data_IF_807467685879
#
_entry.id   IF_807467685879
#
_cell.length_a   1.000
_cell.length_b   1.000
_cell.length_c   1.000
_cell.angle_alpha   90.00
_cell.angle_beta   90.00
_cell.angle_gamma   90.00
#
_symmetry.space_group_name_H-M   'P 1'
#
loop_
_entity.id
_entity.type
_entity.pdbx_description
1 polymer ?
#
# COMPACT_ATOMS: atom_id res chain seq x y z
N UNK A 1 11.90 2.89 -12.89
CA UNK A 1 10.57 3.04 -13.40
C UNK A 1 9.59 2.24 -12.68
N UNK A 2 10.17 0.50 -12.60
CA UNK A 2 8.86 -0.24 -12.40
C UNK A 2 8.06 -0.61 -11.59
N UNK A 3 9.42 0.63 -10.09
CA UNK A 3 8.60 0.37 -8.49
C UNK A 3 7.31 0.93 -8.48
N UNK A 4 7.33 1.83 -9.13
CA UNK A 4 6.29 3.02 -9.06
C UNK A 4 5.04 2.59 -9.99
N UNK A 5 5.42 1.46 -11.43
CA UNK A 5 4.61 1.76 -12.13
C UNK A 5 2.89 1.32 -11.51
N UNK A 6 2.81 0.30 -10.42
CA UNK A 6 1.46 -0.10 -10.01
C UNK A 6 0.80 1.96 -9.83
N UNK A 7 1.43 2.15 -8.52
CA UNK A 7 1.03 3.63 -8.40
C UNK A 7 0.63 4.64 -9.60
N UNK A 8 1.30 4.33 -10.73
CA UNK A 8 1.57 5.27 -12.03
C UNK A 8 0.03 5.27 -12.50
N UNK A 9 0.06 3.47 -13.16
CA UNK A 9 -1.18 3.35 -13.34
C UNK A 9 -2.79 3.19 -12.75
N UNK A 10 -2.23 3.14 -11.54
CA UNK A 10 -3.74 3.22 -10.59
C UNK A 10 -4.17 5.06 -10.68
N UNK A 11 -3.28 6.12 -10.59
CA UNK A 11 -3.67 7.29 -10.79
C UNK A 11 -3.84 7.48 -12.21
N UNK A 12 -3.75 6.75 -13.56
CA UNK A 12 -3.60 7.22 -14.61
C UNK A 12 -5.29 6.83 -14.61
N UNK A 13 -5.35 5.44 -14.37
CA UNK A 13 -6.74 4.84 -14.64
C UNK A 13 -7.92 5.81 -13.74
N UNK A 14 -7.42 6.21 -12.49
CA UNK A 14 -8.45 6.99 -11.79
C UNK A 14 -8.86 8.56 -12.99
N UNK A 15 -7.59 9.30 -13.00
CA UNK A 15 -8.02 10.20 -14.48
C UNK A 15 -8.46 10.38 -15.16
N UNK A 16 -8.38 8.53 -15.80
CA UNK A 16 -9.29 8.25 -17.43
C UNK A 16 -10.63 7.80 -17.01
N UNK A 17 -10.84 8.05 -15.58
CA UNK A 17 -12.72 6.86 -14.97
C UNK A 17 -13.52 8.74 -15.27
N UNK A 18 -12.60 9.41 -14.49
CA UNK A 18 -12.98 10.45 -14.14
C UNK A 18 -13.04 11.33 -15.17
N UNK A 19 -12.16 11.70 -16.16
CA UNK A 19 -12.15 12.26 -17.43
C UNK A 19 -13.58 11.97 -18.62
N UNK A 20 -13.79 10.81 -18.68
CA UNK A 20 -14.81 10.17 -19.19
C UNK A 20 -16.04 10.86 -18.49
N UNK A 21 -16.10 10.69 -17.51
CA UNK A 21 -17.42 11.40 -16.90
C UNK A 21 -17.47 13.00 -17.05
N UNK A 22 -16.57 13.65 -16.83
CA UNK A 22 -16.58 15.20 -17.31
C UNK A 22 -16.72 15.60 -18.74
N UNK A 23 -15.93 14.77 -19.59
CA UNK A 23 -16.57 14.70 -20.74
C UNK A 23 -17.78 14.46 -21.67
N UNK A 24 -18.36 14.11 -20.75
CA UNK A 24 -19.96 14.39 -20.78
C UNK A 24 -21.21 13.90 -20.03
N UNK A 25 -21.33 14.85 -18.96
CA UNK A 25 -21.52 14.76 -17.34
C UNK A 25 -23.42 14.13 -17.39
N UNK A 26 -23.70 14.54 -18.68
CA UNK A 26 -25.06 14.18 -18.66
C UNK A 26 -25.33 12.62 -18.91
N UNK A 27 -24.65 11.86 -19.38
CA UNK A 27 -24.69 10.32 -19.70
C UNK A 27 -23.85 9.98 -19.00
N UNK A 28 -22.75 10.65 -18.40
CA UNK A 28 -21.56 9.97 -17.99
C UNK A 28 -21.77 8.43 -16.86
N UNK A 29 -21.51 7.81 -17.00
CA UNK A 29 -21.38 6.87 -15.64
C UNK A 29 -20.19 7.03 -14.59
N UNK A 30 -20.54 7.87 -13.72
CA UNK A 30 -18.81 7.60 -12.75
C UNK A 30 -18.86 6.80 -11.48
N UNK A 31 -18.01 5.81 -11.63
CA UNK A 31 -17.80 4.60 -11.01
C UNK A 31 -16.71 4.90 -9.68
N UNK A 32 -17.48 5.60 -8.89
CA UNK A 32 -16.74 6.48 -7.47
C UNK A 32 -16.27 4.97 -6.95
N UNK A 33 -17.05 3.71 -7.14
CA UNK A 33 -15.95 2.89 -6.36
C UNK A 33 -15.03 1.88 -6.92
N UNK A 34 -15.15 2.11 -8.16
CA UNK A 34 -13.66 1.85 -9.00
C UNK A 34 -12.38 2.56 -8.48
N UNK A 35 -13.03 4.54 -8.70
CA UNK A 35 -11.90 5.05 -7.71
C UNK A 35 -11.50 4.55 -6.57
N UNK A 36 -12.38 5.20 -5.64
CA UNK A 36 -12.26 4.58 -4.14
C UNK A 36 -11.46 3.34 -3.65
N UNK A 37 -11.59 2.44 -3.99
CA UNK A 37 -10.62 1.08 -4.33
C UNK A 37 -9.05 1.54 -5.20
N UNK A 38 -8.81 2.65 -6.32
CA UNK A 38 -7.91 2.65 -6.96
C UNK A 38 -7.22 3.70 -5.74
N UNK A 39 -7.91 4.81 -5.35
CA UNK A 39 -7.41 5.53 -4.39
C UNK A 39 -6.69 4.69 -3.04
N UNK A 40 -7.65 4.11 -2.58
CA UNK A 40 -7.27 3.00 -1.58
C UNK A 40 -5.48 2.73 -1.64
N UNK A 41 -6.19 2.13 -2.79
CA UNK A 41 -4.63 1.47 -2.97
C UNK A 41 -3.06 2.08 -3.42
N UNK A 42 -3.48 3.70 -4.06
CA UNK A 42 -2.53 4.54 -4.19
C UNK A 42 -2.13 5.30 -2.68
N UNK A 43 -2.97 5.34 -2.08
CA UNK A 43 -2.55 5.49 -0.01
C UNK A 43 -1.94 4.49 0.44
N UNK A 44 -1.94 2.88 -0.07
CA UNK A 44 -0.94 2.00 0.57
C UNK A 44 0.12 1.80 0.00
N UNK A 45 0.27 2.63 -1.32
CA UNK A 45 1.60 2.21 -2.05
C UNK A 45 2.27 3.56 -1.72
N UNK A 46 1.94 4.54 -1.61
CA UNK A 46 2.28 5.97 -1.07
C UNK A 46 2.98 5.72 0.19
N UNK A 47 2.10 5.44 1.55
CA UNK A 47 2.64 5.03 2.64
C UNK A 47 3.87 4.34 2.44
N UNK A 48 4.15 3.24 1.64
CA UNK A 48 4.82 1.92 1.85
C UNK A 48 6.04 2.71 0.91
N UNK A 49 6.08 3.70 0.74
CA UNK A 49 7.47 4.57 -0.15
C UNK A 49 7.34 5.34 0.68
N UNK A 50 6.72 5.95 1.55
CA UNK A 50 7.65 7.69 2.43
C UNK A 50 8.12 6.56 3.40
N UNK A 51 7.99 4.87 3.87
CA UNK A 51 7.88 3.88 5.14
C UNK A 51 9.62 3.76 4.50
N UNK A 52 9.82 3.03 3.04
CA UNK A 52 11.45 2.57 3.34
C UNK A 52 12.00 3.82 2.84
N UNK A 53 11.67 4.76 2.49
CA UNK A 53 12.53 6.36 1.49
C UNK A 53 12.78 7.09 2.95
N UNK A 54 12.44 6.80 3.83
CA UNK A 54 12.87 7.50 5.30
C UNK A 54 14.17 7.91 5.19
N UNK A 55 14.70 9.71 4.35
CA UNK A 55 16.01 9.57 4.39
C UNK A 55 17.19 9.64 5.83
N UNK A 56 16.17 9.56 7.38
CA UNK A 56 16.88 9.36 8.56
C UNK A 56 16.99 8.02 8.58
N UNK A 57 17.01 6.78 7.52
CA UNK A 57 17.31 5.68 7.78
C UNK A 57 18.64 5.53 7.89
N UNK A 58 19.45 4.83 8.69
CA UNK A 58 20.78 3.87 8.26
C UNK A 58 20.79 2.51 7.62
N UNK A 59 21.91 2.25 7.70
CA UNK A 59 21.76 0.75 6.72
C UNK A 59 20.72 -0.22 7.25
N UNK A 60 21.11 -0.51 8.77
CA UNK A 60 20.89 -1.36 9.52
C UNK A 60 19.07 -1.29 9.81
N UNK A 61 18.92 -0.18 9.86
CA UNK A 61 17.29 0.07 9.82
C UNK A 61 16.51 -0.13 8.42
N UNK A 62 16.98 0.27 7.49
CA UNK A 62 16.79 -0.09 6.49
C UNK A 62 16.59 -1.99 5.87
N UNK A 63 17.69 -2.40 5.88
CA UNK A 63 17.38 -3.72 6.16
C UNK A 63 16.82 -4.70 6.68
N UNK A 64 16.38 -3.72 7.95
CA UNK A 64 15.80 -4.15 8.91
C UNK A 64 14.20 -4.30 8.38
N UNK A 65 14.00 -2.90 7.69
CA UNK A 65 12.67 -2.90 6.91
C UNK A 65 12.35 -3.44 6.01
N UNK A 66 13.61 -3.88 5.30
CA UNK A 66 13.36 -4.97 4.25
C UNK A 66 13.14 -6.57 4.18
N UNK A 67 13.75 -6.34 5.10
CA UNK A 67 13.92 -8.06 5.75
C UNK A 67 12.59 -8.21 6.29
N UNK A 68 11.64 -7.47 7.29
CA UNK A 68 10.22 -7.68 7.75
C UNK A 68 9.55 -7.24 6.21
N UNK A 69 9.71 -6.96 5.05
CA UNK A 69 8.82 -7.04 3.55
C UNK A 69 8.98 -8.30 3.09
N UNK A 70 9.87 -8.92 2.67
CA UNK A 70 10.17 -10.29 2.45
C UNK A 70 9.38 -10.89 3.16
N UNK A 71 9.49 -10.83 4.59
CA UNK A 71 9.20 -12.29 5.76
C UNK A 71 7.55 -11.98 5.40
N UNK A 72 7.28 -10.91 5.36
CA UNK A 72 5.46 -10.85 5.48
C UNK A 72 5.12 -11.53 3.83
N UNK A 73 5.71 -10.73 2.65
CA UNK A 73 5.13 -11.49 1.40
C UNK A 73 5.79 -13.23 1.24
N UNK A 74 6.61 -13.74 1.82
CA UNK A 74 7.09 -15.21 2.10
C UNK A 74 6.13 -16.12 2.54
N UNK A 75 5.81 -15.24 3.50
CA UNK A 75 4.57 -15.56 4.59
C UNK A 75 3.27 -15.81 3.65
N UNK A 76 2.52 -14.66 3.16
CA UNK A 76 1.59 -14.45 2.21
C UNK A 76 1.60 -15.38 1.47
N UNK A 77 3.03 -15.35 0.39
CA UNK A 77 2.80 -16.04 -1.10
C UNK A 77 2.95 -17.71 -0.70
N UNK A 78 3.32 -18.06 0.71
CA UNK A 78 3.24 -19.52 1.11
C UNK A 78 1.46 -19.90 1.60
N UNK A 79 0.63 -19.23 2.01
CA UNK A 79 -0.67 -19.35 2.19
C UNK A 79 -1.38 -19.06 1.23
N UNK A 80 -1.21 -18.54 0.10
CA UNK A 80 -1.96 -18.35 -1.14
C UNK A 80 -1.79 -19.91 -2.16
N UNK A 81 -0.63 -20.23 -2.21
CA UNK A 81 0.03 -21.25 -2.58
C UNK A 81 0.08 -22.61 -2.22
N UNK A 82 -0.33 -22.59 -1.34
CA UNK A 82 -0.47 -23.95 -0.39
C UNK A 82 -1.81 -24.50 -1.06
N UNK A 83 -3.37 -23.89 -0.38
CA UNK A 83 -4.28 -24.91 -1.42
C UNK A 83 -3.64 -25.40 -2.56
N UNK A 84 -3.45 -24.80 -3.63
CA UNK A 84 -3.01 -25.38 -5.01
C UNK A 84 -1.59 -26.29 -4.87
N UNK A 85 -0.93 -26.30 -4.18
CA UNK A 85 -0.17 -27.22 -4.07
C UNK A 85 -0.67 -28.48 -3.87
N UNK A 86 -1.41 -28.55 -2.79
CA UNK A 86 -2.12 -29.73 -2.59
C UNK A 86 -2.57 -30.69 -3.32
N UNK A 87 -3.17 -29.74 -4.43
CA UNK A 87 -4.23 -30.26 -5.67
C UNK A 87 -3.11 -30.52 -6.36
N UNK A 88 -2.08 -30.85 -6.52
CA UNK A 88 -0.62 -31.56 -7.37
C UNK A 88 -0.03 -30.40 -7.97
N UNK A 89 -0.31 -29.22 -7.98
CA UNK A 89 0.20 -27.78 -8.59
C UNK A 89 1.16 -27.48 -7.83
N UNK A 90 2.85 -28.10 -8.74
CA UNK A 90 4.47 -27.67 -8.15
C UNK A 90 5.15 -26.33 -8.59
N UNK A 91 5.30 -25.42 -7.47
CA UNK A 91 5.14 -23.84 -7.44
C UNK A 91 6.87 -24.35 -7.33
N UNK A 92 7.80 -23.62 -7.83
CA UNK A 92 9.40 -23.40 -7.47
C UNK A 92 9.43 -22.53 -6.21
N UNK A 93 8.69 -21.91 -6.27
CA UNK A 93 8.52 -21.24 -4.39
C UNK A 93 8.87 -22.40 -3.52
N UNK A 94 8.22 -23.50 -3.47
CA UNK A 94 8.71 -24.72 -2.78
C UNK A 94 9.73 -25.35 -2.37
N UNK A 95 10.50 -25.28 -3.39
CA UNK A 95 12.37 -26.15 -3.32
C UNK A 95 12.58 -25.54 -2.49
N UNK A 96 12.48 -24.12 -1.84
CA UNK A 96 13.82 -23.48 -0.77
C UNK A 96 12.71 -21.92 -0.02
N UNK A 97 11.54 -22.44 -0.18
CA UNK A 97 10.71 -21.25 0.76
C UNK A 97 11.21 -21.37 2.32
N UNK A 98 11.54 -22.37 3.14
CA UNK A 98 11.44 -22.82 4.29
C UNK A 98 12.67 -22.22 4.92
N UNK A 99 13.88 -22.40 3.76
CA UNK A 99 15.07 -22.25 4.38
C UNK A 99 15.30 -20.99 3.80
N UNK A 100 14.61 -20.21 2.79
CA UNK A 100 14.46 -18.83 2.86
C UNK A 100 13.98 -18.06 3.69
N UNK A 101 12.78 -18.61 4.25
CA UNK A 101 11.99 -17.55 5.47
C UNK A 101 12.59 -17.77 6.66
N UNK A 102 13.75 -18.91 6.93
CA UNK A 102 14.37 -18.91 8.00
C UNK A 102 16.09 -17.98 8.22
N UNK A 103 16.10 -17.86 7.16
CA UNK A 103 17.45 -17.02 6.86
C UNK A 103 16.94 -15.55 7.09
N UNK A 104 15.67 -15.47 6.46
CA UNK A 104 15.40 -14.07 6.68
C UNK A 104 15.16 -13.53 8.44
N UNK A 105 14.24 -14.77 8.92
CA UNK A 105 14.25 -14.82 10.18
C UNK A 105 15.59 -14.47 11.28
N UNK A 106 16.20 -15.04 10.86
CA UNK A 106 17.93 -15.44 11.48
C UNK A 106 18.50 -13.92 11.51
N UNK A 107 18.22 -13.20 10.28
CA UNK A 107 18.84 -11.88 9.76
C UNK A 107 18.16 -11.02 10.68
N UNK A 108 16.64 -10.83 10.86
CA UNK A 108 15.98 -10.21 11.78
C UNK A 108 16.34 -10.07 13.14
N UNK A 109 16.70 -11.26 13.58
CA UNK A 109 16.99 -11.82 14.76
C UNK A 109 18.26 -10.89 15.09
N UNK A 110 19.46 -10.95 14.39
CA UNK A 110 20.39 -9.94 14.16
C UNK A 110 20.30 -8.59 14.35
N UNK A 111 19.95 -8.14 13.33
CA UNK A 111 19.29 -6.70 13.33
C UNK A 111 18.74 -6.11 14.15
N UNK A 112 17.60 -7.05 14.71
CA UNK A 112 16.31 -6.47 15.44
C UNK A 112 17.21 -6.39 16.97
N UNK A 113 18.83 -7.19 17.29
CA UNK A 113 19.32 -7.15 18.57
C UNK A 113 20.75 -5.63 18.32
N UNK A 114 20.47 -5.90 16.86
CA UNK A 114 21.94 -4.60 16.92
C UNK A 114 20.73 -2.98 17.34
N UNK A 115 19.61 -3.07 16.64
CA UNK A 115 18.85 -1.83 17.28
C UNK A 115 18.23 -2.05 18.18
N UNK A 116 18.45 -2.74 19.47
CA UNK A 116 18.41 -2.78 21.01
C UNK A 116 16.58 -3.14 20.90
N UNK A 117 16.26 -3.74 20.00
CA UNK A 117 14.56 -4.39 20.35
C UNK A 117 14.75 -5.09 21.09
N UNK A 118 13.72 -5.70 22.00
CA UNK A 118 13.54 -6.67 23.15
C UNK A 118 13.30 -7.82 22.23
N UNK A 119 13.73 -9.06 23.02
CA UNK A 119 13.53 -10.43 22.15
C UNK A 119 12.33 -11.04 22.02
N UNK A 120 11.57 -10.31 22.70
CA UNK A 120 9.73 -10.51 22.89
C UNK A 120 9.55 -9.77 20.82
N UNK A 121 10.04 -8.40 21.07
CA UNK A 121 9.40 -7.45 19.55
C UNK A 121 10.11 -8.13 18.94
N UNK A 122 11.40 -9.01 18.69
CA UNK A 122 12.12 -9.60 18.06
C UNK A 122 11.28 -10.81 17.53
N UNK A 123 11.14 -11.60 18.37
CA UNK A 123 10.40 -12.70 18.38
C UNK A 123 8.78 -12.35 17.35
N UNK A 124 8.12 -10.97 17.85
CA UNK A 124 6.80 -10.96 17.25
C UNK A 124 6.95 -10.68 15.88
N UNK A 125 8.48 -9.74 15.57
CA UNK A 125 8.49 -9.30 13.80
C UNK A 125 8.98 -10.71 13.18
N UNK A 126 10.10 -11.73 13.82
CA UNK A 126 10.18 -12.93 13.04
C UNK A 126 8.75 -13.64 12.87
N UNK A 127 7.67 -13.56 13.45
CA UNK A 127 6.04 -14.55 12.88
C UNK A 127 5.76 -13.61 11.79
N UNK A 128 5.70 -12.92 10.90
CA UNK A 128 6.07 -11.86 9.45
C UNK A 128 5.02 -11.69 9.62
N UNK A 129 3.75 -11.50 10.34
CA UNK A 129 2.78 -10.70 10.07
C UNK A 129 3.03 -8.61 10.10
N UNK A 130 3.80 -8.76 10.49
CA UNK A 130 4.24 -6.96 10.48
C UNK A 130 5.09 -6.64 9.27
N UNK A 131 4.25 -5.57 8.46
CA UNK A 131 5.00 -4.73 7.55
C UNK A 131 5.44 -3.65 7.73
N UNK A 132 5.30 -2.80 8.79
CA UNK A 132 6.14 -1.89 9.33
C UNK A 132 6.11 -1.96 10.82
N UNK A 133 7.26 -1.32 11.10
CA UNK A 133 7.68 -1.05 12.78
C UNK A 133 6.74 -0.26 13.25
N UNK A 134 6.63 -0.17 14.33
CA UNK A 134 5.90 0.25 15.85
C UNK A 134 4.39 0.63 14.27
N UNK A 135 4.04 -0.50 13.77
CA UNK A 135 2.88 -0.56 13.10
C UNK A 135 2.23 0.77 12.02
N UNK A 136 1.27 0.45 11.51
CA UNK A 136 0.87 1.30 10.18
C UNK A 136 0.66 3.01 11.20
N UNK A 137 0.06 3.04 12.31
CA UNK A 137 0.71 4.67 12.86
C UNK A 137 1.91 4.98 13.16
N UNK A 138 2.58 4.47 13.12
CA UNK A 138 3.92 4.37 13.54
C UNK A 138 4.80 5.02 12.02
N UNK A 139 4.49 4.44 11.07
CA UNK A 139 5.03 4.55 9.43
C UNK A 139 4.22 5.93 9.31
N UNK A 140 3.06 6.36 9.20
CA UNK A 140 2.22 7.04 9.22
C UNK A 140 2.59 8.70 9.63
N UNK A 141 3.53 8.67 10.88
CA UNK A 141 3.92 9.90 11.92
C UNK A 141 5.16 9.86 11.53
N UNK A 142 5.93 8.66 10.75
CA UNK A 142 7.28 9.08 9.61
C UNK A 142 7.12 9.67 8.38
N UNK A 143 6.18 9.55 7.95
CA UNK A 143 5.83 10.19 6.77
C UNK A 143 5.61 11.71 6.63
N UNK A 144 5.31 12.28 8.59
CA UNK A 144 4.82 13.79 8.67
C UNK A 144 3.55 13.81 8.32
N UNK A 145 2.52 12.88 8.22
CA UNK A 145 1.41 12.52 7.81
C UNK A 145 0.44 13.10 9.32
N UNK A 146 -0.90 13.19 9.11
CA UNK A 146 -1.76 13.45 10.05
C UNK A 146 -2.35 11.83 10.61
N UNK A 147 -2.26 11.50 11.25
CA UNK A 147 -2.42 10.29 12.09
C UNK A 147 -4.24 10.05 11.76
N UNK A 148 -4.72 10.89 12.52
CA UNK A 148 -6.44 10.63 12.30
C UNK A 148 -7.07 10.96 10.90
N UNK A 149 -6.42 11.65 9.89
CA UNK A 149 -6.61 11.81 8.97
C UNK A 149 -6.83 10.72 7.81
N UNK A 150 -5.54 10.42 8.06
CA UNK A 150 -5.04 8.97 7.41
C UNK A 150 -5.84 7.50 7.64
N UNK A 151 -6.25 7.70 9.29
CA UNK A 151 -7.50 6.41 9.66
C UNK A 151 -8.35 6.56 8.96
N UNK A 152 -9.01 7.81 8.76
CA UNK A 152 -10.45 8.20 8.60
C UNK A 152 -10.37 7.49 7.32
N UNK A 153 -9.05 8.44 6.11
CA UNK A 153 -9.39 7.99 4.79
C UNK A 153 -9.02 6.44 4.67
N UNK A 154 -8.46 5.83 5.21
CA UNK A 154 -8.60 4.37 5.19
C UNK A 154 -9.60 3.60 5.22
N UNK A 155 -10.45 3.64 6.21
CA UNK A 155 -11.41 2.87 6.96
C UNK A 155 -12.20 3.56 5.86
N UNK A 156 -12.55 4.37 5.43
CA UNK A 156 -13.44 5.16 4.72
C UNK A 156 -13.46 4.40 3.70
N UNK A 157 -12.11 5.07 3.12
CA UNK A 157 -12.50 4.37 1.22
C UNK A 157 -12.00 2.21 1.27
N UNK A 158 -11.66 1.44 2.58
CA UNK A 158 -12.12 -0.05 3.08
C UNK A 158 -13.44 -0.32 2.94
N UNK A 159 -14.55 0.17 2.99
CA UNK A 159 -16.42 -0.07 2.51
C UNK A 159 -16.39 -0.01 1.14
N UNK A 160 -15.87 0.50 -0.07
CA UNK A 160 -15.74 0.36 -1.42
C UNK A 160 -14.55 -0.33 -2.31
N UNK A 161 -13.93 -0.83 -0.86
CA UNK A 161 -12.95 -2.19 -1.95
C UNK A 161 -13.70 -3.55 -1.84
N UNK A 162 -14.98 -3.50 -1.18
CA UNK A 162 -15.73 -4.75 -0.67
C UNK A 162 -17.17 -4.80 -1.44
N UNK A 163 -17.58 -5.28 -2.23
CA UNK A 163 -19.00 -5.17 -2.80
C UNK A 163 -19.81 -5.72 -1.59
N UNK A 164 -19.91 -5.09 -0.44
CA UNK A 164 -20.79 -5.06 0.60
C UNK A 164 -22.82 -5.18 -0.19
N UNK A 165 -23.26 -5.49 0.59
CA UNK A 165 -24.80 -4.90 0.47
C UNK A 165 -25.20 -4.11 1.10
N UNK A 166 -24.43 -3.22 1.31
CA UNK A 166 -24.69 -1.76 2.30
C UNK A 166 -24.89 -0.82 1.34
N UNK A 167 -23.65 -1.15 0.39
CA UNK A 167 -23.78 -0.08 -0.99
C UNK A 167 -24.81 -0.25 -1.94
N UNK A 168 -25.40 -1.44 -2.26
CA UNK A 168 -26.98 -1.48 -2.31
C UNK A 168 -28.00 -0.53 -1.71
N UNK A 169 -27.46 -0.90 -0.48
CA UNK A 169 -28.89 -0.20 0.27
C UNK A 169 -28.19 1.42 0.34
N UNK A 170 -27.61 2.22 0.00
CA UNK A 170 -27.13 3.25 0.30
C UNK A 170 -27.35 4.02 -1.25
N UNK A 171 -27.76 3.53 -2.07
CA UNK A 171 -27.92 3.85 -3.52
C UNK A 171 -29.29 5.05 -3.48
N UNK A 172 -30.11 4.37 -2.64
CA UNK A 172 -31.43 5.28 -2.48
C UNK A 172 -30.99 6.81 -2.07
N UNK A 173 -30.01 6.42 -0.58
CA UNK A 173 -29.32 7.53 0.27
C UNK A 173 -28.69 8.64 -0.48
N UNK A 174 -28.05 7.77 -1.41
CA UNK A 174 -27.32 9.10 -2.30
C UNK A 174 -27.25 9.00 -3.79
N UNK A 175 -28.47 8.93 -3.19
CA UNK A 175 -29.59 8.81 -5.16
C UNK A 175 -28.45 8.71 -6.50
N UNK A 176 -27.83 7.63 -6.14
CA UNK A 176 -26.75 7.04 -7.08
C UNK A 176 -27.70 6.48 -8.73
N UNK A 177 -27.55 6.91 -9.57
CA UNK A 177 -28.75 6.33 -11.08
C UNK A 177 -27.31 5.86 -11.93
N UNK A 178 -28.15 5.30 -13.20
CA UNK A 178 -27.62 4.50 -13.83
C UNK A 178 -27.70 6.04 -15.32
N UNK A 179 -28.17 7.11 -14.83
CA UNK A 179 -28.52 7.49 -16.02
C UNK A 179 -27.62 8.62 -16.24
N UNK A 180 -27.16 9.31 -15.18
CA UNK A 180 -26.23 10.50 -14.35
C UNK A 180 -25.83 9.78 -12.97
N UNK A 181 -24.66 11.12 -13.22
CA UNK A 181 -23.68 10.58 -11.46
C UNK A 181 -24.38 11.64 -10.56
N UNK A 182 -24.81 10.85 -9.50
CA UNK A 182 -25.60 11.89 -8.01
C UNK A 182 -24.28 13.17 -8.11
N UNK A 183 -24.54 14.06 -6.95
CA UNK A 183 -24.30 15.07 -6.48
C UNK A 183 -22.77 14.11 -5.42
N UNK A 184 -23.45 13.40 -4.53
CA UNK A 184 -22.47 12.26 -4.17
C UNK A 184 -21.82 12.23 -4.90
N UNK A 185 -21.72 11.61 -6.21
CA UNK A 185 -20.72 10.68 -6.66
C UNK A 185 -19.40 11.61 -6.87
N UNK A 186 -20.09 13.17 -7.65
CA UNK A 186 -18.90 14.05 -8.29
C UNK A 186 -18.16 14.80 -6.84
N UNK A 187 -18.59 15.18 -5.71
CA UNK A 187 -18.41 15.31 -4.22
C UNK A 187 -17.41 14.39 -3.67
N UNK A 188 -17.66 13.35 -4.19
CA UNK A 188 -17.13 12.01 -3.65
C UNK A 188 -15.76 11.83 -4.58
N UNK A 189 -15.87 12.21 -6.17
CA UNK A 189 -14.89 11.78 -6.63
C UNK A 189 -13.55 13.13 -6.66
N UNK A 190 -14.44 14.56 -6.56
CA UNK A 190 -13.23 15.65 -5.73
C UNK A 190 -12.76 14.87 -4.85
N UNK A 191 -12.83 14.79 -3.91
CA UNK A 191 -12.25 14.37 -2.37
C UNK A 191 -11.14 13.51 -2.51
N UNK A 192 -11.53 11.98 -3.69
CA UNK A 192 -10.69 11.15 -3.76
C UNK A 192 -9.59 11.67 -4.73
N UNK A 193 -9.98 12.63 -5.44
CA UNK A 193 -8.48 13.34 -6.55
C UNK A 193 -7.81 14.07 -5.29
N UNK A 194 -8.41 14.88 -4.62
CA UNK A 194 -7.50 15.78 -4.03
C UNK A 194 -6.63 15.25 -2.87
N UNK A 195 -7.63 14.28 -2.59
CA UNK A 195 -6.70 13.50 -1.23
C UNK A 195 -5.86 12.47 -1.89
N UNK A 196 -5.65 11.84 -2.88
CA UNK A 196 -4.52 11.12 -3.36
C UNK A 196 -3.78 12.27 -4.10
N UNK A 197 -4.06 13.46 -4.44
CA UNK A 197 -2.99 14.02 -5.24
C UNK A 197 -1.93 14.66 -4.08
N UNK A 198 -2.77 15.14 -2.60
CA UNK A 198 -1.98 15.43 -1.41
C UNK A 198 -0.93 14.88 -0.92
N UNK A 199 -1.50 12.94 -1.17
CA UNK A 199 0.04 11.78 -0.92
C UNK A 199 0.75 12.28 -1.24
N UNK A 200 0.06 12.00 -2.86
CA UNK A 200 1.44 11.89 -3.88
C UNK A 200 2.36 13.16 -4.33
N UNK A 201 2.27 14.29 -4.07
CA UNK A 201 3.11 15.68 -3.51
C UNK A 201 3.95 14.71 -2.41
N UNK A 202 3.57 14.37 -1.47
CA UNK A 202 4.06 13.89 -0.11
C UNK A 202 5.18 12.88 -1.06
N UNK A 203 4.82 11.94 -1.50
CA UNK A 203 5.83 11.16 -2.28
C UNK A 203 6.93 11.70 -3.03
N UNK A 204 6.38 12.60 -3.93
CA UNK A 204 7.06 13.26 -5.31
C UNK A 204 8.46 13.91 -3.78
N UNK A 205 7.91 14.75 -3.45
CA UNK A 205 8.98 15.77 -2.26
C UNK A 205 9.98 14.54 -1.64
N UNK A 206 9.25 13.65 -1.16
CA UNK A 206 10.04 12.15 -0.26
C UNK A 206 11.14 12.02 -1.58
N UNK A 207 10.37 11.20 -2.54
CA UNK A 207 11.89 10.93 -3.59
C UNK A 207 12.75 12.06 -3.95
N UNK A 208 12.23 13.00 -4.25
CA UNK A 208 13.09 14.08 -4.78
C UNK A 208 14.80 14.45 -3.30
N UNK A 209 14.03 13.88 -1.96
CA UNK A 209 14.81 14.28 -0.92
C UNK A 209 15.92 13.24 -0.54
N UNK A 210 15.06 11.57 -1.16
CA UNK A 210 15.57 10.19 -1.07
C UNK A 210 16.90 9.58 -1.98
N UNK A 211 16.56 9.69 -3.39
CA UNK A 211 17.20 9.58 -4.23
C UNK A 211 18.00 10.73 -4.76
N UNK A 212 19.49 10.01 -5.32
CA UNK A 212 20.47 10.79 -6.10
C UNK A 212 19.81 10.62 -7.59
N UNK A 213 19.79 11.93 -8.02
CA UNK A 213 19.50 11.75 -9.55
C UNK A 213 20.32 10.97 -10.13
N UNK A 214 19.66 9.57 -10.93
CA UNK A 214 21.02 8.94 -11.83
C UNK A 214 21.48 7.92 -10.82
N UNK A 215 21.80 7.77 -9.19
CA UNK A 215 21.94 6.88 -8.71
C UNK A 215 20.85 5.81 -8.13
N UNK A 216 19.91 6.36 -7.56
CA UNK A 216 18.71 5.28 -7.56
C UNK A 216 18.79 5.26 -5.89
N UNK A 217 18.45 4.18 -5.63
CA UNK A 217 18.87 3.90 -3.84
C UNK A 217 19.44 4.18 -3.12
N UNK A 218 19.92 5.02 -2.25
CA UNK A 218 21.06 5.43 -1.64
C UNK A 218 21.65 4.28 -0.99
N UNK A 219 21.12 3.33 -0.39
CA UNK A 219 21.05 2.74 0.07
C UNK A 219 21.54 1.30 -0.65
N UNK A 220 21.50 1.05 -1.97
CA UNK A 220 21.86 0.25 -2.71
C UNK A 220 21.42 -1.23 -2.81
N UNK A 221 21.93 -2.45 -3.53
CA UNK A 221 21.84 -3.13 -3.03
C UNK A 221 22.75 -3.89 -1.97
N UNK A 222 22.02 -4.40 -0.79
CA UNK A 222 22.54 -5.49 0.04
C UNK A 222 22.75 -7.20 -0.87
N UNK A 223 23.83 -7.18 -0.82
CA UNK A 223 24.50 -9.13 -0.59
C UNK A 223 23.37 -9.75 0.04
#
# INVERSE_FOLDING_TARGET
MAVFSKLIVHNMAMILLTKKFFDDEERGLLDHFSLASLARSSLDAALMTMYISEPSLNLTRWDFRRQLLFLHDTNNRSRFLKPLRKDGVEFGFFENADAVRDGIRSKLGKLGAELLYSQEKIADYQRGFHIFVDGVRGAVREAGWDVDEFEFNQSYLSAYVHSHPVSFIRLDEHQVTFEGASQFQVDFCHYLLEMTAGYLASVADRMDAFSLPGEGDPNGHLE
#
